data_IF_663178836929
#
_entry.id   IF_663178836929
#
_cell.length_a   1.000
_cell.length_b   1.000
_cell.length_c   1.000
_cell.angle_alpha   90.00
_cell.angle_beta   90.00
_cell.angle_gamma   90.00
#
_symmetry.space_group_name_H-M   'P 1'
#
loop_
_entity.id
_entity.type
_entity.pdbx_description
1 polymer ?
#
# COMPACT_ATOMS: atom_id res chain seq x y z
N UNK A 1 -16.71 -4.94 4.04
CA UNK A 1 -17.38 -3.78 5.22
C UNK A 1 -16.35 -2.35 5.19
N UNK A 2 -16.94 -1.53 6.00
CA UNK A 2 -15.91 -0.78 6.18
C UNK A 2 -15.12 -0.45 7.79
N UNK A 3 -13.94 -0.84 7.96
CA UNK A 3 -13.72 -1.12 9.45
C UNK A 3 -14.15 0.30 10.06
N UNK A 4 -14.58 -0.53 11.54
CA UNK A 4 -14.73 0.32 12.49
C UNK A 4 -13.73 0.66 13.31
N UNK A 5 -12.63 0.57 13.11
CA UNK A 5 -11.47 1.22 13.41
C UNK A 5 -10.85 2.46 12.38
N UNK A 6 -11.62 2.85 11.77
CA UNK A 6 -11.00 3.84 10.82
C UNK A 6 -11.40 5.26 11.82
N UNK A 7 -10.62 6.32 11.55
CA UNK A 7 -10.65 7.68 12.51
C UNK A 7 -11.88 8.12 11.46
N UNK A 8 -12.71 9.03 12.19
CA UNK A 8 -13.58 10.01 11.29
C UNK A 8 -12.97 10.73 10.33
N UNK A 9 -11.83 11.27 10.58
CA UNK A 9 -11.14 11.85 9.44
C UNK A 9 -10.73 11.49 8.43
N UNK A 10 -10.55 10.32 8.31
CA UNK A 10 -10.54 9.17 7.10
C UNK A 10 -11.89 9.08 6.41
N UNK A 11 -13.19 9.05 7.25
CA UNK A 11 -14.11 8.90 6.39
C UNK A 11 -14.72 10.15 6.05
N UNK A 12 -14.01 11.58 6.47
CA UNK A 12 -14.32 13.11 5.76
C UNK A 12 -13.35 12.75 4.30
N UNK A 13 -12.56 12.45 4.71
CA UNK A 13 -11.29 12.24 3.53
C UNK A 13 -11.70 11.65 2.34
N UNK A 14 -11.92 10.39 2.54
CA UNK A 14 -12.59 9.50 1.84
C UNK A 14 -13.72 10.27 0.49
N UNK A 15 -15.18 10.84 1.76
CA UNK A 15 -15.82 11.58 0.77
C UNK A 15 -15.29 12.24 -0.02
N UNK A 16 -14.59 13.01 -0.02
CA UNK A 16 -13.81 13.93 -0.67
C UNK A 16 -12.67 13.50 -1.94
N UNK A 17 -12.95 12.02 -2.10
CA UNK A 17 -12.39 11.37 -3.41
C UNK A 17 -13.27 11.45 -4.76
N UNK A 18 -12.50 11.08 -5.15
CA UNK A 18 -13.75 10.34 -6.75
C UNK A 18 -13.72 9.04 -6.27
N UNK A 19 -14.42 8.85 -6.66
CA UNK A 19 -15.23 7.24 -5.99
C UNK A 19 -14.39 6.23 -6.49
N UNK A 20 -13.43 5.90 -7.60
CA UNK A 20 -12.52 4.82 -7.91
C UNK A 20 -11.16 5.11 -6.67
N UNK A 21 -11.14 6.32 -6.06
CA UNK A 21 -10.40 6.83 -5.60
C UNK A 21 -10.39 6.30 -4.12
N UNK A 22 -11.60 6.43 -3.93
CA UNK A 22 -12.56 6.55 -2.74
C UNK A 22 -12.59 5.27 -2.45
N UNK A 23 -12.83 4.33 -2.88
CA UNK A 23 -12.50 2.51 -2.40
C UNK A 23 -11.50 1.79 -2.19
N UNK A 24 -10.47 2.20 -2.98
CA UNK A 24 -8.93 2.06 -2.77
C UNK A 24 -8.46 2.50 -1.49
N UNK A 25 -8.81 3.81 -1.07
CA UNK A 25 -8.38 4.58 0.41
C UNK A 25 -9.08 3.93 1.37
N UNK A 26 -10.24 3.71 1.56
CA UNK A 26 -10.63 3.24 2.31
C UNK A 26 -10.50 1.71 2.50
N UNK A 27 -10.23 0.85 1.47
CA UNK A 27 -9.84 -0.36 1.73
C UNK A 27 -8.17 -0.29 2.52
N UNK A 28 -7.61 0.47 1.55
CA UNK A 28 -6.03 0.24 2.23
C UNK A 28 -5.91 0.56 3.80
N UNK A 29 -6.76 2.07 3.82
CA UNK A 29 -6.66 2.28 5.19
C UNK A 29 -7.25 1.47 6.57
N UNK A 30 -8.69 0.28 5.94
CA UNK A 30 -9.27 -0.74 6.73
C UNK A 30 -8.38 -1.58 7.09
N UNK A 31 -7.73 -1.76 5.86
CA UNK A 31 -6.49 -3.08 5.85
C UNK A 31 -5.16 -2.62 7.01
N UNK A 32 -4.78 -1.38 6.78
CA UNK A 32 -4.00 -1.08 7.87
C UNK A 32 -4.17 -0.27 9.44
N UNK A 33 -5.34 -0.11 9.57
CA UNK A 33 -6.06 -0.48 10.94
C UNK A 33 -6.43 -1.88 11.41
N UNK A 34 -6.79 -2.40 10.71
CA UNK A 34 -7.04 -3.85 11.05
C UNK A 34 -5.52 -4.53 11.68
N UNK A 35 -4.76 -4.44 11.08
CA UNK A 35 -3.06 -4.74 10.93
C UNK A 35 -2.65 -4.20 12.33
N UNK A 36 -2.72 -2.88 12.85
CA UNK A 36 -2.52 -2.37 13.86
C UNK A 36 -3.38 -2.74 15.33
N UNK A 37 -4.54 -3.14 14.72
CA UNK A 37 -5.46 -3.37 15.89
C UNK A 37 -4.58 -4.79 16.10
N UNK A 38 -4.49 -5.60 15.41
CA UNK A 38 -4.01 -7.01 15.57
C UNK A 38 -2.46 -6.84 15.97
N UNK A 39 -1.60 -6.10 15.45
CA UNK A 39 -0.09 -6.42 16.18
C UNK A 39 0.16 -5.59 17.32
N UNK A 40 -0.68 -4.82 17.70
CA UNK A 40 -0.19 -3.63 18.32
C UNK A 40 -1.22 -3.30 19.20
N UNK A 41 -2.53 -3.50 19.13
CA UNK A 41 -3.50 -3.71 20.48
C UNK A 41 -3.90 -2.32 20.09
N UNK A 42 -3.63 -1.65 18.66
CA UNK A 42 -4.06 0.18 18.31
C UNK A 42 -5.61 -0.10 17.80
N UNK A 43 -6.83 0.65 18.96
CA UNK A 43 -8.26 0.26 18.33
C UNK A 43 -8.64 0.78 16.70
N UNK A 44 -7.96 2.18 16.82
CA UNK A 44 -8.05 3.19 15.96
C UNK A 44 -7.08 3.87 15.00
N UNK A 45 -7.48 3.55 13.80
CA UNK A 45 -5.92 3.77 12.82
C UNK A 45 -5.09 5.37 12.98
N UNK A 46 -3.90 5.14 13.24
CA UNK A 46 -3.31 6.52 13.70
C UNK A 46 -3.08 7.57 12.53
N UNK A 47 -3.02 8.63 13.27
CA UNK A 47 -3.08 9.58 11.85
C UNK A 47 -1.71 9.42 10.88
N UNK A 48 -2.21 9.46 9.71
CA UNK A 48 -1.22 9.25 8.71
C UNK A 48 -1.13 10.38 7.93
N UNK A 49 0.22 10.64 7.72
CA UNK A 49 0.72 12.48 6.93
C UNK A 49 1.50 11.56 5.91
N UNK A 50 1.90 12.76 4.92
CA UNK A 50 2.22 12.64 3.70
C UNK A 50 3.97 12.95 3.88
N UNK A 51 5.20 12.63 3.80
CA UNK A 51 6.21 13.18 3.58
C UNK A 51 7.00 13.68 2.71
N UNK A 52 7.65 14.36 2.73
CA UNK A 52 8.49 14.54 1.85
C UNK A 52 8.86 13.24 0.56
N UNK A 53 8.45 13.64 -1.05
CA UNK A 53 8.69 12.60 -1.71
C UNK A 53 7.36 12.29 -1.93
N UNK A 54 6.36 12.61 -0.94
CA UNK A 54 4.88 11.64 -1.37
C UNK A 54 4.53 10.30 -0.40
N UNK A 55 5.69 9.81 0.36
CA UNK A 55 5.10 8.61 0.83
C UNK A 55 4.84 8.79 1.81
N UNK A 56 3.67 8.20 2.77
CA UNK A 56 2.21 8.03 3.53
C UNK A 56 3.12 7.43 4.92
N UNK A 57 2.99 7.74 5.81
CA UNK A 57 3.75 7.44 7.09
C UNK A 57 2.79 7.91 8.40
N UNK A 58 3.05 6.99 9.39
CA UNK A 58 2.33 7.32 10.75
C UNK A 58 2.85 9.01 11.47
N UNK A 59 2.04 9.98 11.51
CA UNK A 59 2.89 10.81 12.46
C UNK A 59 3.53 10.65 13.48
N UNK A 60 2.92 10.06 14.20
CA UNK A 60 3.99 9.44 15.44
C UNK A 60 5.30 8.85 15.11
N UNK A 61 6.52 8.99 15.37
CA UNK A 61 7.78 8.35 14.76
C UNK A 61 7.94 6.87 15.61
N UNK A 62 7.23 6.38 16.58
CA UNK A 62 7.33 5.98 17.03
C UNK A 62 6.73 4.77 17.01
N UNK A 63 5.52 4.52 16.25
CA UNK A 63 4.76 3.73 15.09
C UNK A 63 5.24 3.09 13.93
N UNK A 64 5.24 1.60 13.86
CA UNK A 64 5.74 0.81 12.77
C UNK A 64 5.54 1.39 11.90
N UNK A 65 6.77 1.37 10.48
CA UNK A 65 7.18 1.85 9.07
C UNK A 65 5.92 0.69 8.62
N UNK A 66 5.67 1.42 7.57
CA UNK A 66 4.24 0.70 6.45
C UNK A 66 4.13 1.27 5.09
N UNK A 67 4.08 0.13 4.20
CA UNK A 67 3.55 0.19 2.63
C UNK A 67 2.51 0.22 2.06
N UNK A 68 1.93 1.21 1.50
CA UNK A 68 0.74 0.80 0.42
C UNK A 68 0.91 0.42 -1.23
N UNK A 69 0.17 -0.47 -1.23
CA UNK A 69 0.40 -1.01 -2.97
C UNK A 69 -1.05 -1.37 -3.37
N UNK A 70 -0.86 -1.19 -5.03
CA UNK A 70 -2.25 -1.31 -5.67
C UNK A 70 -1.82 -1.79 -6.85
N UNK A 71 -2.60 -2.91 -6.85
CA UNK A 71 -2.54 -3.74 -8.38
C UNK A 71 -3.78 -4.19 -9.06
N UNK A 72 -4.14 -3.70 -9.81
CA UNK A 72 -5.29 -3.51 -9.99
C UNK A 72 -6.86 -3.43 -9.73
N UNK A 73 -7.81 -4.12 -9.11
CA UNK A 73 -8.29 -4.57 -7.78
C UNK A 73 -7.97 -4.93 -6.20
N UNK A 74 -6.61 -5.32 -6.38
CA UNK A 74 -6.24 -5.70 -5.22
C UNK A 74 -4.87 -4.31 -4.67
N UNK A 75 -5.50 -4.48 -3.19
CA UNK A 75 -4.83 -3.59 -2.24
C UNK A 75 -3.98 -4.64 -1.23
N UNK A 76 -2.21 -3.81 -1.25
CA UNK A 76 -1.95 -4.67 -0.40
C UNK A 76 -0.77 -3.79 0.46
N UNK A 77 -0.90 -3.92 1.87
CA UNK A 77 -0.21 -3.52 2.74
C UNK A 77 0.87 -4.20 4.01
N UNK A 78 1.92 -3.54 3.75
CA UNK A 78 3.25 -4.23 4.32
C UNK A 78 3.22 -3.10 5.77
N UNK A 79 3.60 -3.75 7.17
CA UNK A 79 3.79 -3.25 7.83
C UNK A 79 4.98 -3.82 8.89
N UNK A 80 6.32 -3.03 8.85
CA UNK A 80 7.35 -3.21 9.69
C UNK A 80 7.71 -3.38 10.69
N UNK A 81 8.06 -3.92 11.53
CA UNK A 81 8.28 -3.95 13.59
C UNK A 81 9.71 -3.09 13.30
N UNK A 82 10.68 -2.94 12.63
CA UNK A 82 11.85 -2.53 12.65
C UNK A 82 12.08 -1.76 11.05
N UNK A 83 13.27 -0.68 10.95
CA UNK A 83 13.04 -0.01 9.76
C UNK A 83 12.21 0.30 8.92
N UNK A 84 12.34 0.44 7.46
CA UNK A 84 11.57 0.95 6.43
C UNK A 84 10.91 -0.20 5.79
N UNK A 85 10.10 -0.54 5.01
CA UNK A 85 9.52 -1.16 4.39
C UNK A 85 9.12 -0.75 3.08
N UNK A 86 9.30 -1.39 1.65
CA UNK A 86 8.06 -1.47 0.38
C UNK A 86 7.98 -2.07 -0.21
N UNK A 87 6.40 -2.41 -0.41
CA UNK A 87 5.32 -3.24 -1.11
C UNK A 87 5.67 -3.02 -2.48
N UNK A 88 5.49 -3.19 -3.47
CA UNK A 88 5.84 -3.25 -5.31
C UNK A 88 4.76 -4.59 -5.54
N UNK A 89 3.81 -4.70 -6.30
CA UNK A 89 2.49 -5.07 -6.44
C UNK A 89 1.89 -4.80 -7.96
N UNK A 90 2.30 -6.08 -8.88
CA UNK A 90 2.07 -6.08 -10.16
C UNK A 90 1.14 -6.88 -10.84
N UNK A 91 -0.08 -6.90 -11.61
CA UNK A 91 -0.96 -7.71 -11.90
C UNK A 91 -0.16 -7.86 -13.55
N UNK A 92 0.62 -9.23 -13.58
CA UNK A 92 0.64 -9.65 -14.84
C UNK A 92 -0.59 -9.92 -15.79
N UNK A 93 -0.49 -9.27 -16.82
CA UNK A 93 -1.59 -9.26 -17.40
C UNK A 93 -1.27 -10.72 -18.66
N UNK A 94 -1.92 -11.83 -19.00
CA UNK A 94 -1.54 -12.83 -19.35
C UNK A 94 -2.29 -12.16 -21.23
N UNK A 95 -1.63 -12.15 -21.60
CA UNK A 95 -2.06 -11.83 -23.25
C UNK A 95 -2.22 -13.27 -23.66
N UNK A 96 -3.79 -13.03 -24.48
CA UNK A 96 -4.41 -14.27 -25.05
C UNK A 96 -3.58 -13.37 -26.07
N UNK A 97 -3.00 -14.32 -26.77
CA UNK A 97 -1.89 -14.37 -28.03
C UNK A 97 -1.94 -12.99 -28.85
N UNK A 98 -0.89 -12.71 -28.56
CA UNK A 98 -0.15 -12.77 -29.96
C UNK A 98 1.68 -12.45 -29.72
N UNK A 99 2.43 -12.96 -30.06
CA UNK A 99 4.14 -13.07 -29.90
C UNK A 99 4.13 -11.73 -30.20
N UNK A 100 4.64 -10.76 -29.72
CA UNK A 100 5.65 -9.70 -29.57
C UNK A 100 7.25 -9.75 -28.74
N UNK A 101 8.28 -10.75 -29.02
CA UNK A 101 9.13 -10.66 -28.19
C UNK A 101 9.82 -9.18 -28.76
N UNK A 102 9.43 -8.20 -27.40
CA UNK A 102 10.11 -7.08 -26.92
C UNK A 102 9.57 -6.28 -25.70
N UNK A 103 9.22 -7.06 -24.86
CA UNK A 103 9.07 -6.12 -23.34
C UNK A 103 10.54 -6.19 -22.70
N UNK A 104 10.77 -4.96 -22.73
CA UNK A 104 12.16 -4.30 -22.10
C UNK A 104 12.38 -4.77 -20.85
N UNK A 105 13.19 -6.07 -20.78
CA UNK A 105 14.48 -5.94 -19.47
C UNK A 105 13.75 -4.15 -18.94
N UNK A 106 13.43 -3.97 -17.36
CA UNK A 106 13.86 -3.04 -16.66
C UNK A 106 15.31 -3.38 -16.53
N UNK A 107 16.14 -2.33 -16.80
CA UNK A 107 18.15 -2.45 -16.22
C UNK A 107 18.21 -3.02 -14.72
N UNK A 108 17.68 -4.38 -14.68
CA UNK A 108 18.40 -5.02 -13.88
C UNK A 108 19.97 -4.86 -13.71
N UNK A 109 20.40 -4.39 -12.39
CA UNK A 109 21.49 -3.97 -11.95
C UNK A 109 22.21 -5.38 -12.44
N UNK A 110 23.24 -5.13 -12.72
CA UNK A 110 24.46 -6.41 -13.73
C UNK A 110 24.48 -7.47 -12.50
N UNK A 111 24.28 -7.17 -11.17
CA UNK A 111 24.86 -7.64 -10.15
C UNK A 111 23.14 -8.80 -10.22
N UNK A 112 22.12 -8.62 -10.54
CA UNK A 112 20.74 -9.45 -10.48
C UNK A 112 20.93 -10.54 -11.43
N UNK A 113 21.94 -10.31 -12.50
CA UNK A 113 21.83 -11.87 -13.48
C UNK A 113 22.68 -12.90 -13.32
N UNK A 114 23.56 -12.56 -12.59
CA UNK A 114 24.49 -13.89 -11.49
C UNK A 114 24.25 -15.03 -10.78
N UNK A 115 22.76 -15.03 -10.47
CA UNK A 115 22.16 -15.72 -9.62
C UNK A 115 20.92 -16.45 -10.59
N UNK A 116 21.17 -17.12 -11.71
CA UNK A 116 19.62 -17.38 -12.55
C UNK A 116 20.33 -18.64 -12.98
#
# INVERSE_FOLDING_TARGET
MVSIRLSSSCHIEARNLPAHRRTRFLASRGLLAELMFMLYGIGELPEIIIQAKGKPAFRDKNLPGFSISYAGNMVGVALTTEGECGLDMELQRTSRGFHHPHSLERPLSPVMKTYG
#
